data_IF_184372108354
#
_entry.id   IF_184372108354
#
_cell.length_a   1.000
_cell.length_b   1.000
_cell.length_c   1.000
_cell.angle_alpha   90.00
_cell.angle_beta   90.00
_cell.angle_gamma   90.00
#
_symmetry.space_group_name_H-M   'P 1'
#
loop_
_entity.id
_entity.type
_entity.pdbx_description
1 polymer ?
#
# COMPACT_ATOMS: atom_id res chain seq x y z
N UNK A 1 51.73 16.13 -39.88
CA UNK A 1 50.25 16.42 -39.13
C UNK A 1 49.56 15.64 -39.47
N UNK A 2 49.82 14.25 -38.50
CA UNK A 2 48.87 12.76 -38.52
C UNK A 2 47.40 13.45 -37.57
N UNK A 3 46.11 13.71 -38.23
CA UNK A 3 45.11 13.94 -37.59
C UNK A 3 44.30 12.37 -37.22
N UNK A 4 44.25 12.52 -35.47
CA UNK A 4 44.03 11.09 -35.09
C UNK A 4 42.37 10.40 -35.31
N UNK A 5 42.22 9.49 -36.18
CA UNK A 5 40.81 9.30 -36.68
C UNK A 5 40.41 8.21 -36.03
N UNK A 6 40.43 7.98 -34.69
CA UNK A 6 39.95 6.44 -33.61
C UNK A 6 39.03 6.55 -32.33
N UNK A 7 38.28 7.74 -32.53
CA UNK A 7 36.96 8.01 -31.85
C UNK A 7 35.76 7.45 -32.18
N UNK A 8 35.53 7.25 -33.95
CA UNK A 8 34.62 6.73 -34.43
C UNK A 8 33.65 5.42 -33.88
N UNK A 9 34.29 4.42 -33.37
CA UNK A 9 34.17 3.13 -33.44
C UNK A 9 33.26 2.68 -32.71
N UNK A 10 32.65 3.83 -31.17
CA UNK A 10 32.57 3.71 -29.89
C UNK A 10 30.90 4.91 -30.23
N UNK A 11 30.79 5.18 -30.61
CA UNK A 11 29.62 6.30 -31.13
C UNK A 11 28.54 6.46 -30.46
N UNK A 12 28.47 4.65 -31.18
CA UNK A 12 26.65 3.73 -31.33
C UNK A 12 26.97 3.05 -29.99
N UNK A 13 27.86 2.84 -29.39
CA UNK A 13 28.10 1.73 -27.71
C UNK A 13 27.34 2.91 -26.77
N UNK A 14 28.36 4.21 -26.64
CA UNK A 14 28.08 5.32 -25.71
C UNK A 14 26.74 5.63 -26.04
N UNK A 15 26.01 5.79 -27.01
CA UNK A 15 24.77 6.36 -27.05
C UNK A 15 24.12 5.58 -26.54
N UNK A 16 24.02 4.19 -26.51
CA UNK A 16 23.18 3.61 -26.38
C UNK A 16 23.22 2.84 -24.68
N UNK A 17 24.37 2.72 -24.15
CA UNK A 17 24.36 3.10 -22.74
C UNK A 17 23.61 4.17 -22.03
N UNK A 18 23.36 5.74 -22.03
CA UNK A 18 23.25 6.36 -22.09
C UNK A 18 21.84 6.89 -22.58
N UNK A 19 21.15 6.22 -22.85
CA UNK A 19 19.92 5.82 -22.81
C UNK A 19 19.21 4.64 -22.12
N UNK A 20 19.76 3.85 -21.88
CA UNK A 20 19.39 2.82 -21.46
C UNK A 20 19.41 3.09 -19.95
N UNK A 21 20.02 3.33 -19.06
CA UNK A 21 20.58 4.34 -17.93
C UNK A 21 19.50 5.17 -17.38
N UNK A 22 19.31 5.92 -18.65
CA UNK A 22 18.16 7.38 -18.68
C UNK A 22 17.03 6.25 -18.23
N UNK A 23 16.12 5.25 -19.03
CA UNK A 23 15.42 4.62 -18.94
C UNK A 23 15.22 3.50 -17.81
N UNK A 24 16.45 3.08 -17.48
CA UNK A 24 16.22 2.61 -16.49
C UNK A 24 15.75 3.16 -14.96
N UNK A 25 16.50 4.05 -15.25
CA UNK A 25 16.50 5.25 -13.99
C UNK A 25 14.85 5.55 -13.62
N UNK A 26 14.15 6.12 -14.95
CA UNK A 26 12.70 6.37 -14.94
C UNK A 26 11.87 5.60 -14.55
N UNK A 27 11.79 4.45 -14.86
CA UNK A 27 11.16 3.16 -14.81
C UNK A 27 11.76 2.57 -13.27
N UNK A 28 12.44 2.93 -12.31
CA UNK A 28 13.21 2.69 -11.20
C UNK A 28 12.20 3.76 -10.91
N UNK A 29 12.52 5.11 -10.86
CA UNK A 29 11.67 5.94 -10.37
C UNK A 29 10.27 5.61 -10.31
N UNK A 30 9.64 5.41 -11.57
CA UNK A 30 8.17 4.95 -11.53
C UNK A 30 7.97 3.84 -10.74
N UNK A 31 8.18 3.09 -11.13
CA UNK A 31 8.00 1.71 -9.97
C UNK A 31 8.38 2.21 -8.74
N UNK A 32 9.04 2.75 -8.26
CA UNK A 32 9.13 3.03 -6.64
C UNK A 32 8.52 4.15 -6.18
N UNK A 33 7.94 5.16 -6.82
CA UNK A 33 6.72 6.10 -6.59
C UNK A 33 5.45 5.06 -6.39
N UNK A 34 5.18 4.00 -7.28
CA UNK A 34 4.18 3.39 -7.42
C UNK A 34 4.38 2.67 -6.28
N UNK A 35 5.11 2.04 -5.98
CA UNK A 35 5.77 1.08 -4.72
C UNK A 35 5.61 2.20 -3.36
N UNK A 36 6.28 3.23 -3.49
CA UNK A 36 6.16 4.19 -2.04
C UNK A 36 4.69 4.54 -1.48
N UNK A 37 3.85 4.42 -3.01
CA UNK A 37 2.19 5.40 -2.48
C UNK A 37 1.96 4.16 -1.93
N UNK A 38 1.55 2.98 -2.71
CA UNK A 38 1.30 1.90 -2.21
C UNK A 38 1.88 1.51 -0.54
N UNK A 39 3.16 1.55 -0.61
CA UNK A 39 3.86 1.61 0.85
C UNK A 39 3.21 2.70 2.10
N UNK A 40 3.39 3.31 1.66
CA UNK A 40 2.45 4.34 2.53
C UNK A 40 0.87 4.46 2.85
N UNK A 41 0.18 4.22 1.58
CA UNK A 41 -1.41 3.81 1.95
C UNK A 41 -0.98 2.25 2.43
N UNK A 42 0.33 1.49 2.79
CA UNK A 42 0.09 0.21 3.36
C UNK A 42 0.46 0.35 4.74
N UNK A 43 1.16 1.70 5.07
CA UNK A 43 2.08 1.76 6.63
C UNK A 43 0.67 2.43 6.90
N UNK A 44 0.00 3.23 6.70
CA UNK A 44 -1.01 3.86 6.98
C UNK A 44 -2.39 3.16 7.31
N UNK A 45 -2.35 1.58 6.69
CA UNK A 45 -3.03 0.44 7.34
C UNK A 45 -2.76 -0.49 8.18
N UNK A 46 -1.74 -0.77 8.19
CA UNK A 46 -0.21 -1.47 8.90
C UNK A 46 -0.48 -1.45 10.27
N UNK A 47 -0.04 0.04 10.33
CA UNK A 47 0.12 0.53 11.83
C UNK A 47 -1.55 0.26 12.41
N UNK A 48 -2.29 -0.15 11.18
CA UNK A 48 -3.58 -0.74 12.08
C UNK A 48 -3.29 -2.32 12.30
N UNK A 49 -2.26 -3.01 11.88
CA UNK A 49 -2.17 -4.44 12.14
C UNK A 49 -1.33 -5.06 12.29
N UNK A 50 -0.80 -5.40 12.99
CA UNK A 50 1.03 -5.81 13.62
C UNK A 50 0.32 -6.48 14.98
N UNK A 51 -0.27 -6.56 15.70
CA UNK A 51 0.60 -8.45 16.03
C UNK A 51 -0.36 -9.76 16.46
N UNK A 52 -0.17 -10.83 15.97
CA UNK A 52 -0.62 -12.10 16.21
C UNK A 52 -0.19 -12.10 17.83
N UNK A 53 -1.34 -12.60 18.71
CA UNK A 53 -1.73 -11.96 19.54
C UNK A 53 -2.09 -11.28 20.43
N UNK A 54 -2.38 -9.96 19.81
CA UNK A 54 -3.00 -8.89 19.79
C UNK A 54 -3.50 -8.45 19.19
N UNK A 55 -5.19 -7.85 20.44
CA UNK A 55 -6.27 -8.06 19.35
C UNK A 55 -5.96 -7.26 17.40
N UNK A 56 -6.78 -7.68 16.92
CA UNK A 56 -7.12 -6.62 15.75
C UNK A 56 -7.61 -5.34 15.79
N UNK A 57 -6.54 -4.23 15.33
CA UNK A 57 -7.13 -3.24 15.95
C UNK A 57 -7.80 -2.83 15.01
N UNK A 58 -9.10 -3.02 14.85
CA UNK A 58 -10.49 -2.33 13.66
C UNK A 58 -10.21 -0.63 14.37
N UNK A 59 -10.16 -0.20 12.87
CA UNK A 59 -10.53 1.58 13.02
C UNK A 59 -11.69 1.91 13.78
N UNK A 60 -12.08 2.69 14.22
CA UNK A 60 -13.76 2.60 14.92
C UNK A 60 -14.50 3.34 13.85
N UNK A 61 -14.35 3.71 13.07
CA UNK A 61 -15.27 4.51 11.95
C UNK A 61 -15.65 2.60 11.11
N UNK A 62 -14.93 1.50 10.99
CA UNK A 62 -15.46 0.56 10.76
C UNK A 62 -16.23 -0.30 11.80
N UNK A 63 -16.23 -0.30 12.98
CA UNK A 63 -17.25 -1.12 13.61
C UNK A 63 -18.01 -0.22 13.80
N UNK A 64 -17.88 1.06 13.54
CA UNK A 64 -19.25 1.88 13.95
C UNK A 64 -20.30 1.65 12.66
N UNK A 65 -19.95 1.92 11.72
CA UNK A 65 -20.36 1.36 10.47
C UNK A 65 -20.78 -0.43 10.08
N UNK A 66 -19.82 -1.21 10.70
CA UNK A 66 -20.69 -2.66 11.00
C UNK A 66 -21.87 -2.29 11.92
N UNK A 67 -21.43 -2.31 12.72
CA UNK A 67 -22.93 -2.47 14.34
C UNK A 67 -23.85 -1.24 13.63
N UNK A 68 -24.30 -0.41 12.79
CA UNK A 68 -25.17 0.58 11.91
C UNK A 68 -24.94 1.49 13.14
N UNK A 69 -23.85 2.62 13.55
CA UNK A 69 -23.54 3.57 14.53
C UNK A 69 -24.24 2.85 15.75
N UNK A 70 -23.61 1.65 16.31
CA UNK A 70 -24.57 0.76 17.65
C UNK A 70 -25.92 1.10 17.80
N UNK A 71 -26.15 0.66 16.56
CA UNK A 71 -28.06 1.20 16.96
C UNK A 71 -28.78 0.04 17.24
N UNK A 72 -29.60 0.46 18.49
CA UNK A 72 -30.74 -0.51 19.53
C UNK A 72 -31.05 -1.53 18.90
N UNK A 73 -31.26 -1.39 17.29
CA UNK A 73 -31.52 -2.58 16.47
C UNK A 73 -30.64 -3.63 16.57
N UNK A 74 -29.61 -3.38 16.67
CA UNK A 74 -28.23 -4.67 16.39
C UNK A 74 -27.83 -4.89 18.10
N UNK A 75 -28.72 -4.57 18.70
CA UNK A 75 -28.18 -4.74 20.58
C UNK A 75 -28.44 -5.90 20.68
N UNK A 76 -28.10 -7.04 20.94
CA UNK A 76 -28.50 -8.56 21.73
C UNK A 76 -28.31 -8.34 23.08
N UNK A 77 -28.18 -7.85 23.38
CA UNK A 77 -28.16 -7.92 25.30
C UNK A 77 -26.87 -6.97 25.98
N UNK A 78 -27.34 -6.80 27.35
CA UNK A 78 -26.70 -5.68 28.27
C UNK A 78 -26.73 -6.43 29.74
N UNK A 79 -25.58 -6.39 30.61
CA UNK A 79 -25.36 -6.89 31.45
C UNK A 79 -24.40 -6.16 32.36
N UNK A 80 -23.49 -6.89 33.13
CA UNK A 80 -22.65 -6.36 34.14
C UNK A 80 -21.20 -5.83 32.66
N UNK A 81 -21.07 -6.58 31.62
CA UNK A 81 -20.06 -6.31 30.76
C UNK A 81 -20.63 -5.04 29.99
N UNK A 82 -21.65 -4.82 29.75
CA UNK A 82 -22.22 -3.27 29.19
C UNK A 82 -23.02 -4.09 28.03
N UNK A 83 -22.93 -2.79 27.32
CA UNK A 83 -24.31 -3.24 25.84
C UNK A 83 -23.23 -4.32 24.19
N UNK A 84 -23.87 -5.13 24.24
CA UNK A 84 -23.16 -6.15 23.44
C UNK A 84 -24.03 -6.40 21.96
N UNK A 85 -23.41 -5.71 21.00
CA UNK A 85 -24.09 -5.38 19.25
C UNK A 85 -23.61 -6.35 18.30
N UNK A 86 -24.58 -6.78 17.54
CA UNK A 86 -24.46 -7.90 16.21
C UNK A 86 -23.78 -6.90 15.34
N UNK A 87 -22.50 -7.89 14.66
CA UNK A 87 -22.40 -6.94 13.29
C UNK A 87 -22.70 -7.69 12.48
N UNK A 88 -23.29 -7.19 11.13
CA UNK A 88 -24.19 -7.95 10.12
C UNK A 88 -23.24 -7.59 8.75
N UNK A 89 -22.34 -8.93 9.14
CA UNK A 89 -21.71 -8.90 7.52
C UNK A 89 -22.72 -10.42 6.88
N UNK A 90 -22.69 -10.14 5.85
CA UNK A 90 -23.44 -11.44 4.75
C UNK A 90 -23.05 -12.33 4.06
N UNK A 91 -22.62 -13.65 5.29
CA UNK A 91 -21.92 -14.24 4.43
C UNK A 91 -22.94 -15.31 3.53
N UNK A 92 -22.66 -15.28 1.98
CA UNK A 92 -23.62 -15.54 0.96
C UNK A 92 -23.36 -17.27 1.05
N UNK A 93 -24.20 -18.12 1.33
CA UNK A 93 -24.41 -19.02 1.18
C UNK A 93 -24.96 -19.57 0.01
#
# INVERSE_FOLDING_TARGET
HKKNKRNSKHAGTIAGIIAFLIGITLIVMATSAYRKKLGCLQKLFHKEKEDGDSATIFDFSIIASATNHFSNRNKIGEGGFGPVYMVKYWFPS
#
